data_IF_477190510705
#
_entry.id   IF_477190510705
#
_cell.length_a   1.000
_cell.length_b   1.000
_cell.length_c   1.000
_cell.angle_alpha   90.00
_cell.angle_beta   90.00
_cell.angle_gamma   90.00
#
_symmetry.space_group_name_H-M   'P 1'
#
loop_
_entity.id
_entity.type
_entity.pdbx_description
1 polymer ?
#
# COMPACT_ATOMS: atom_id res chain seq x y z
N UNK A 1 5.13 -0.81 10.52
CA UNK A 1 6.40 -1.09 11.68
C UNK A 1 7.17 -0.30 11.83
N UNK A 2 8.39 0.01 11.51
CA UNK A 2 9.26 1.10 11.50
C UNK A 2 9.35 2.23 11.65
N UNK A 3 7.98 2.54 11.00
CA UNK A 3 7.65 4.71 11.44
C UNK A 3 7.23 4.43 12.91
N UNK A 4 7.96 5.53 13.42
CA UNK A 4 7.06 5.76 15.18
C UNK A 4 5.85 6.46 15.19
N UNK A 5 5.10 6.12 16.74
CA UNK A 5 3.77 6.76 16.43
C UNK A 5 3.60 7.99 16.01
N UNK A 6 4.79 8.88 16.59
CA UNK A 6 4.55 10.07 16.65
C UNK A 6 5.06 10.91 15.59
N UNK A 7 5.17 10.02 14.32
CA UNK A 7 6.06 10.40 13.15
C UNK A 7 4.18 10.05 12.09
N UNK A 8 3.30 9.63 12.86
CA UNK A 8 2.41 9.22 11.64
C UNK A 8 1.31 10.54 11.62
N UNK A 9 1.36 11.94 11.90
CA UNK A 9 1.02 12.99 11.87
C UNK A 9 1.67 13.51 10.77
N UNK A 10 3.21 13.01 10.85
CA UNK A 10 4.42 14.06 9.95
C UNK A 10 4.01 14.06 8.31
N UNK A 11 4.29 15.07 7.66
CA UNK A 11 4.14 15.32 6.72
C UNK A 11 5.42 16.27 6.28
N UNK A 12 5.86 15.93 4.78
CA UNK A 12 6.98 16.72 4.15
C UNK A 12 7.10 18.21 3.40
N UNK A 13 5.81 18.32 3.69
CA UNK A 13 5.32 19.70 3.21
C UNK A 13 3.60 20.32 3.26
N UNK A 14 3.57 21.45 3.42
CA UNK A 14 2.24 21.99 3.32
C UNK A 14 1.49 21.14 2.03
N UNK A 15 0.79 20.83 2.17
CA UNK A 15 -0.41 20.09 0.53
C UNK A 15 -0.46 18.76 0.62
N UNK A 16 0.95 18.33 1.15
CA UNK A 16 1.19 17.32 0.99
C UNK A 16 0.56 15.83 1.99
N UNK A 17 0.27 14.56 1.72
CA UNK A 17 -0.40 13.74 3.21
C UNK A 17 0.76 13.49 3.42
N UNK A 18 -0.03 13.04 5.20
CA UNK A 18 0.92 12.76 6.33
C UNK A 18 1.55 11.62 5.90
N UNK A 19 2.21 10.53 6.99
CA UNK A 19 2.46 9.87 6.86
C UNK A 19 1.41 8.47 7.35
N UNK A 20 0.28 8.99 8.32
CA UNK A 20 -1.03 8.18 8.34
C UNK A 20 -1.79 8.18 6.68
N UNK A 21 -2.23 9.23 6.55
CA UNK A 21 -2.63 9.25 5.36
C UNK A 21 -2.29 8.68 3.89
N UNK A 22 -1.16 8.70 3.57
CA UNK A 22 -0.02 7.74 2.59
C UNK A 22 -0.52 6.47 2.76
N UNK A 23 -0.44 5.87 4.01
CA UNK A 23 -0.78 4.57 4.48
C UNK A 23 -2.39 4.04 3.67
N UNK A 24 -3.22 5.03 4.33
CA UNK A 24 -4.54 4.84 4.65
C UNK A 24 -5.44 5.14 3.03
N UNK A 25 -4.20 6.06 2.40
CA UNK A 25 -4.49 5.83 1.05
C UNK A 25 -4.64 4.71 0.10
N UNK A 26 -2.71 3.97 0.97
CA UNK A 26 -2.57 2.47 0.14
C UNK A 26 -4.03 1.30 0.29
N UNK A 27 -4.34 1.56 1.66
CA UNK A 27 -5.39 1.05 2.32
C UNK A 27 -6.79 1.16 1.71
N UNK A 28 -7.02 2.53 0.97
CA UNK A 28 -8.37 2.58 0.23
C UNK A 28 -8.44 2.20 -0.83
N UNK A 29 -6.90 2.45 -1.89
CA UNK A 29 -7.27 1.69 -3.02
C UNK A 29 -6.99 0.33 -2.95
N UNK A 30 -6.47 -0.79 -2.33
CA UNK A 30 -6.27 -2.07 -2.24
C UNK A 30 -7.95 -2.61 -1.63
N UNK A 31 -8.78 -2.03 -0.78
CA UNK A 31 -10.24 -2.46 -0.60
C UNK A 31 -10.97 -1.56 -1.57
N UNK A 32 -10.91 -0.74 -2.58
CA UNK A 32 -11.60 0.10 -3.33
C UNK A 32 -11.06 -0.67 -4.93
N UNK A 33 -9.70 -0.81 -5.22
CA UNK A 33 -10.12 -1.16 -6.89
C UNK A 33 -10.18 -2.79 -7.21
N UNK A 34 -10.15 -3.96 -6.21
CA UNK A 34 -10.79 -5.20 -6.39
C UNK A 34 -12.47 -4.81 -6.99
N UNK A 35 -12.91 -4.06 -6.42
CA UNK A 35 -14.43 -3.44 -7.03
C UNK A 35 -14.45 -3.98 -8.12
N UNK A 36 -14.02 -3.34 -9.26
CA UNK A 36 -13.45 -3.33 -10.40
C UNK A 36 -13.80 -4.53 -11.50
N UNK A 37 -13.09 -5.68 -10.45
CA UNK A 37 -12.82 -7.33 -10.67
C UNK A 37 -13.80 -7.86 -9.95
N UNK A 38 -15.15 -7.09 -9.40
CA UNK A 38 -16.10 -8.21 -8.26
C UNK A 38 -15.79 -8.45 -6.99
N UNK A 39 -14.55 -7.75 -6.60
CA UNK A 39 -14.27 -8.03 -5.20
C UNK A 39 -15.03 -6.73 -4.42
N UNK A 40 -16.19 -7.01 -4.04
CA UNK A 40 -16.71 -5.94 -3.00
C UNK A 40 -15.97 -5.61 -1.76
N UNK A 41 -15.61 -3.99 -1.74
CA UNK A 41 -15.05 -3.85 -0.36
C UNK A 41 -15.45 -4.08 0.74
N UNK A 42 -14.91 -4.26 1.90
CA UNK A 42 -15.44 -4.19 3.43
C UNK A 42 -16.70 -3.14 3.69
N UNK A 43 -17.55 -3.49 4.68
CA UNK A 43 -18.75 -2.85 4.80
C UNK A 43 -18.31 -1.53 5.59
N UNK A 44 -18.99 -0.36 5.31
CA UNK A 44 -18.24 0.83 6.08
C UNK A 44 -17.31 1.79 4.94
N UNK A 45 -17.10 1.35 3.65
CA UNK A 45 -15.98 1.69 3.00
C UNK A 45 -16.92 2.49 2.02
N UNK A 46 -15.74 3.61 2.11
CA UNK A 46 -16.17 5.06 1.06
C UNK A 46 -15.14 5.36 -0.10
N UNK A 47 -14.56 5.02 -1.06
CA UNK A 47 -13.35 5.68 -1.43
C UNK A 47 -12.73 7.10 -1.60
N UNK A 48 -13.97 8.12 -1.05
CA UNK A 48 -13.54 9.04 -0.82
C UNK A 48 -13.41 9.88 0.80
N UNK A 49 -13.72 9.27 1.58
CA UNK A 49 -13.72 8.98 2.85
C UNK A 49 -12.71 8.56 3.95
N UNK A 50 -12.00 7.17 3.52
CA UNK A 50 -11.89 6.09 4.12
C UNK A 50 -10.23 6.26 4.36
N UNK A 51 -9.54 7.15 3.37
CA UNK A 51 -8.08 8.16 3.67
C UNK A 51 -8.13 8.40 5.23
N UNK A 52 -9.24 9.29 5.69
CA UNK A 52 -9.00 9.62 6.58
C UNK A 52 -9.66 9.48 8.37
N UNK A 53 -9.91 8.01 8.31
CA UNK A 53 -10.99 7.11 8.89
C UNK A 53 -9.36 6.51 10.36
N UNK A 54 -8.52 6.79 10.32
CA UNK A 54 -7.32 5.89 10.82
C UNK A 54 -6.44 6.58 10.89
N UNK A 55 -5.93 7.22 12.76
CA UNK A 55 -4.03 8.45 12.23
C UNK A 55 -3.44 7.77 13.11
N UNK A 56 -3.46 6.79 14.25
CA UNK A 56 -3.49 5.94 15.15
C UNK A 56 -2.32 4.96 14.68
N UNK A 57 -1.04 4.93 14.69
CA UNK A 57 -0.61 3.59 14.22
C UNK A 57 -0.96 2.25 14.44
N UNK A 58 -1.66 2.05 15.31
CA UNK A 58 -2.29 0.42 15.54
C UNK A 58 -3.20 0.75 14.39
N UNK A 59 -4.35 1.65 14.23
CA UNK A 59 -5.74 1.42 13.52
C UNK A 59 -4.83 1.40 11.93
N UNK A 60 -4.06 1.86 11.52
CA UNK A 60 -3.68 2.43 9.83
C UNK A 60 -3.15 0.82 9.86
N UNK A 61 -2.01 0.40 11.30
CA UNK A 61 -1.57 -1.05 10.31
C UNK A 61 -2.57 -2.20 10.70
N UNK A 62 -3.42 -1.84 11.38
CA UNK A 62 -4.67 -3.00 10.88
C UNK A 62 -5.30 -2.73 9.59
N UNK A 63 -5.80 -1.58 9.48
CA UNK A 63 -6.27 -1.39 7.99
C UNK A 63 -5.46 -1.72 6.70
N UNK A 64 -4.08 -1.03 6.86
CA UNK A 64 -3.27 -1.63 5.92
C UNK A 64 -2.76 -3.19 5.76
N UNK A 65 -2.92 -4.34 7.22
CA UNK A 65 -3.16 -5.44 6.77
C UNK A 65 -4.11 -6.00 6.06
N UNK A 66 -5.37 -5.80 6.60
CA UNK A 66 -6.69 -6.08 6.08
C UNK A 66 -6.51 -6.04 5.06
N UNK A 67 -6.79 -4.90 4.23
CA UNK A 67 -6.48 -4.40 2.73
C UNK A 67 -5.21 -4.95 2.00
N UNK A 68 -4.09 -5.54 2.67
CA UNK A 68 -3.49 -6.48 1.61
C UNK A 68 -3.96 -7.65 1.26
N UNK A 69 -4.70 -8.10 2.63
CA UNK A 69 -5.12 -9.80 2.46
C UNK A 69 -6.41 -9.38 1.66
N UNK A 70 -7.08 -8.32 1.40
CA UNK A 70 -8.53 -8.11 0.88
C UNK A 70 -7.87 -8.34 -1.04
N UNK A 71 -6.89 -7.15 -1.22
CA UNK A 71 -5.84 -7.00 -2.75
C UNK A 71 -5.78 -8.81 -3.04
N UNK A 72 -5.06 -8.98 -2.04
CA UNK A 72 -4.23 -10.35 -2.45
C UNK A 72 -5.37 -11.73 -3.21
N UNK A 73 -6.64 -11.99 -2.39
CA UNK A 73 -7.61 -12.64 -2.21
C UNK A 73 -7.89 -12.25 -3.85
N UNK A 74 -8.36 -10.65 -3.98
CA UNK A 74 -8.71 -10.81 -5.23
C UNK A 74 -7.99 -11.28 -6.47
N UNK A 75 -7.02 -11.04 -6.46
CA UNK A 75 -5.97 -11.21 -7.48
C UNK A 75 -5.81 -12.84 -7.59
N UNK A 76 -6.04 -13.63 -6.52
CA UNK A 76 -5.73 -15.12 -6.46
C UNK A 76 -6.93 -15.84 -6.80
N UNK A 77 -8.30 -15.25 -7.13
CA UNK A 77 -9.35 -15.84 -7.10
C UNK A 77 -9.93 -15.33 -8.85
N UNK A 78 -9.00 -14.68 -9.39
CA UNK A 78 -9.02 -14.46 -10.83
C UNK A 78 -8.44 -15.58 -11.61
N UNK A 79 -9.58 -15.98 -12.66
CA UNK A 79 -8.81 -17.12 -13.60
C UNK A 79 -8.25 -16.66 -14.80
N UNK A 80 -6.99 -16.96 -15.12
CA UNK A 80 -6.25 -16.77 -16.66
C UNK A 80 -7.33 -16.49 -18.00
N UNK A 81 -8.60 -17.06 -17.85
CA UNK A 81 -9.13 -16.68 -19.02
C UNK A 81 -10.37 -15.19 -19.12
N UNK A 82 -10.31 -15.27 -18.04
CA UNK A 82 -10.83 -13.82 -18.08
C UNK A 82 -9.98 -12.15 -18.09
N UNK A 83 -8.90 -12.88 -17.71
CA UNK A 83 -7.95 -11.62 -17.25
C UNK A 83 -8.28 -10.31 -18.31
N UNK A 84 -8.36 -10.60 -19.85
CA UNK A 84 -8.60 -9.22 -20.71
C UNK A 84 -10.19 -9.66 -20.98
N UNK A 85 -11.40 -9.77 -20.15
CA UNK A 85 -12.37 -9.24 -19.82
C UNK A 85 -12.40 -7.52 -19.89
N UNK A 86 -13.74 -6.90 -20.22
CA UNK A 86 -13.31 -5.24 -20.67
C UNK A 86 -13.77 -4.99 -19.42
N UNK A 87 -13.13 -3.97 -18.49
CA UNK A 87 -13.85 -3.28 -17.14
C UNK A 87 -13.93 -1.91 -17.37
N UNK A 88 -14.81 -1.15 -17.17
CA UNK A 88 -15.17 0.66 -16.73
C UNK A 88 -14.32 0.70 -15.47
N UNK A 89 -13.29 1.56 -15.74
CA UNK A 89 -12.65 1.39 -14.33
C UNK A 89 -12.04 3.26 -14.47
N UNK A 90 -13.45 3.82 -13.49
CA UNK A 90 -13.34 5.31 -13.37
C UNK A 90 -13.88 5.70 -14.62
N UNK A 91 -14.63 5.05 -15.62
CA UNK A 91 -15.45 5.71 -16.87
C UNK A 91 -14.60 5.57 -17.77
N UNK A 92 -13.14 4.83 -17.33
CA UNK A 92 -12.10 4.19 -18.52
C UNK A 92 -12.07 3.14 -18.98
N UNK A 93 -11.95 3.07 -20.03
CA UNK A 93 -12.01 1.22 -20.81
C UNK A 93 -10.96 0.66 -20.50
N UNK A 94 -10.80 -0.30 -19.55
CA UNK A 94 -9.93 -1.67 -19.28
C UNK A 94 -10.01 -3.02 -19.39
N UNK A 95 -9.35 -3.69 -18.84
CA UNK A 95 -9.38 -5.00 -17.98
C UNK A 95 -9.33 -5.65 -17.16
N UNK A 96 -9.57 -6.61 -16.44
CA UNK A 96 -9.34 -7.27 -15.55
C UNK A 96 -7.88 -7.14 -15.27
N UNK A 97 -6.93 -7.76 -16.08
CA UNK A 97 -5.88 -7.26 -16.28
C UNK A 97 -5.17 -6.09 -15.45
N UNK A 98 -5.55 -4.70 -16.53
CA UNK A 98 -5.20 -4.02 -16.70
C UNK A 98 -5.39 -3.33 -15.01
N UNK A 99 -6.75 -3.71 -14.67
CA UNK A 99 -6.92 -3.16 -12.72
C UNK A 99 -6.19 -3.84 -12.47
N UNK A 100 -5.81 -4.87 -12.23
CA UNK A 100 -4.84 -6.05 -11.91
C UNK A 100 -3.60 -5.43 -11.57
N UNK A 101 -2.58 -4.94 -12.86
CA UNK A 101 -1.93 -4.58 -12.83
C UNK A 101 -1.73 -2.76 -12.65
N UNK A 102 -3.01 -1.89 -12.61
CA UNK A 102 -2.86 -0.40 -11.85
C UNK A 102 -2.82 -1.01 -10.10
N UNK A 103 -3.56 -1.72 -9.98
CA UNK A 103 -3.42 -2.33 -7.98
C UNK A 103 -2.10 -2.98 -7.60
N UNK A 104 -1.21 -3.29 -8.62
CA UNK A 104 0.32 -3.43 -8.43
C UNK A 104 1.17 -2.51 -8.19
N UNK A 105 1.01 -1.33 -9.79
CA UNK A 105 1.52 -0.58 -10.04
C UNK A 105 1.41 0.75 -8.83
N UNK A 106 0.01 1.27 -8.26
CA UNK A 106 0.12 2.30 -7.06
C UNK A 106 0.84 1.62 -5.73
N UNK A 107 0.45 0.41 -5.72
CA UNK A 107 1.18 -0.03 -4.68
C UNK A 107 2.72 0.22 -4.43
N UNK A 108 3.54 -0.25 -5.89
CA UNK A 108 5.02 0.19 -5.88
C UNK A 108 4.83 1.60 -5.86
N UNK A 109 4.55 2.65 -6.29
CA UNK A 109 4.48 3.90 -6.33
C UNK A 109 4.63 4.38 -4.85
N UNK A 110 3.41 3.95 -4.22
CA UNK A 110 3.68 4.71 -2.58
C UNK A 110 4.64 3.74 -1.48
N UNK A 111 5.26 2.18 -2.52
CA UNK A 111 6.38 1.95 -1.36
C UNK A 111 7.36 2.87 -1.88
N UNK A 112 7.61 3.22 -3.05
CA UNK A 112 9.07 4.40 -3.03
C UNK A 112 8.65 6.06 -2.32
N UNK A 113 7.12 6.11 -1.95
CA UNK A 113 6.65 7.44 -1.64
C UNK A 113 7.15 6.96 0.32
N UNK A 114 7.04 5.72 0.60
CA UNK A 114 6.89 5.39 2.04
C UNK A 114 8.48 5.60 2.40
N UNK A 115 9.72 4.76 1.67
CA UNK A 115 10.97 4.98 1.75
C UNK A 115 11.49 6.28 1.62
N UNK A 116 10.83 7.18 0.95
CA UNK A 116 11.22 8.57 0.53
C UNK A 116 10.80 9.11 2.57
N UNK A 117 9.78 9.12 2.82
CA UNK A 117 8.95 9.42 4.12
C UNK A 117 9.82 9.22 5.38
N UNK A 118 10.14 7.74 5.32
CA UNK A 118 10.82 7.18 6.20
C UNK A 118 12.10 7.80 6.41
N UNK A 119 12.98 7.52 5.34
CA UNK A 119 14.41 8.66 5.42
C UNK A 119 14.58 9.81 5.21
N UNK A 120 13.37 10.59 5.18
CA UNK A 120 13.11 12.29 5.61
C UNK A 120 12.81 12.22 7.13
N UNK A 121 12.43 11.11 7.97
CA UNK A 121 12.73 10.96 9.40
C UNK A 121 13.15 10.78 10.41
N UNK A 122 14.40 10.03 9.34
CA UNK A 122 15.73 9.36 10.14
C UNK A 122 15.61 7.77 10.54
N UNK A 123 14.67 7.18 9.96
CA UNK A 123 13.80 6.07 9.74
C UNK A 123 14.83 5.18 8.58
N UNK A 124 15.30 4.36 8.61
CA UNK A 124 15.67 3.26 7.77
C UNK A 124 14.99 1.68 7.40
N UNK A 125 14.43 2.02 6.41
CA UNK A 125 13.52 0.69 5.55
C UNK A 125 13.84 -0.45 6.28
N UNK A 126 12.92 -1.18 6.69
CA UNK A 126 13.18 -2.43 6.63
C UNK A 126 14.38 -3.41 5.96
N UNK A 127 13.98 -3.61 4.61
CA UNK A 127 14.87 -4.35 3.59
C UNK A 127 16.07 -3.65 3.87
N UNK A 128 16.31 -2.33 3.71
CA UNK A 128 17.55 -1.82 3.71
C UNK A 128 18.68 -2.05 5.01
N UNK A 129 17.82 -2.41 6.11
CA UNK A 129 18.63 -2.79 7.64
C UNK A 129 18.96 -4.63 7.56
N UNK A 130 18.18 -5.07 6.62
CA UNK A 130 18.12 -6.41 6.72
C UNK A 130 19.36 -7.10 5.79
N UNK A 131 19.33 -5.72 4.70
CA UNK A 131 20.55 -5.96 3.39
C UNK A 131 22.28 -5.48 4.30
N UNK A 132 22.03 -4.38 5.03
CA UNK A 132 23.07 -3.65 5.81
C UNK A 132 23.35 -4.59 6.45
N UNK A 133 22.63 -5.45 7.83
CA UNK A 133 23.13 -6.32 8.93
C UNK A 133 23.85 -7.34 7.88
N UNK A 134 23.14 -8.41 6.67
CA UNK A 134 23.48 -8.92 5.92
C UNK A 134 25.27 -9.04 5.49
N UNK A 135 25.32 -7.75 4.78
CA UNK A 135 27.02 -7.61 4.51
C UNK A 135 27.64 -7.05 5.65
N UNK A 136 27.26 -7.58 6.95
CA UNK A 136 28.12 -6.97 7.99
C UNK A 136 28.35 -8.45 8.56
N UNK A 137 27.53 -9.16 8.61
CA UNK A 137 28.07 -10.72 9.10
C UNK A 137 28.61 -11.44 7.94
N UNK A 138 28.31 -11.20 6.68
CA UNK A 138 29.56 -11.65 5.70
C UNK A 138 30.88 -11.19 5.60
N UNK A 139 31.08 -10.04 5.81
CA UNK A 139 32.11 -9.20 6.06
C UNK A 139 33.12 -9.93 7.70
N UNK A 140 32.12 -9.54 8.70
CA UNK A 140 32.96 -10.95 10.09
C UNK A 140 33.25 -11.85 10.02
N UNK A 141 32.47 -12.65 8.90
CA UNK A 141 32.95 -14.22 8.60
C UNK A 141 34.27 -14.41 8.32
N UNK A 142 34.89 -13.07 7.32
CA UNK A 142 36.03 -12.88 6.33
C UNK A 142 37.11 -12.62 7.11
N UNK A 143 36.96 -12.23 8.20
CA UNK A 143 38.32 -12.14 9.01
C UNK A 143 38.83 -12.96 9.79
#
# INVERSE_FOLDING_TARGET
>A
DAIPEDKYSWKPSEGVRTASEVFMHVATANFGLPSFIGMKPPEGFDFRTFEKTATTKADVMKQMSASFDHAILAVRNLADADMDKPVDLFGNKSTVRGTAMLLVAHNHEHLGQAIAYARSIGVTPPWTAREEAAAKEAADKKK
#
